data_IF_698471368028
#
_entry.id   IF_698471368028
#
_cell.length_a   1.000
_cell.length_b   1.000
_cell.length_c   1.000
_cell.angle_alpha   90.00
_cell.angle_beta   90.00
_cell.angle_gamma   90.00
#
_symmetry.space_group_name_H-M   'P 1'
#
loop_
_entity.id
_entity.type
_entity.pdbx_description
1 polymer ?
#
# COMPACT_ATOMS: atom_id res chain seq x y z
N UNK A 1 -6.27 -28.92 -12.15
CA UNK A 1 -6.98 -29.11 -13.62
C UNK A 1 -6.52 -29.90 -14.46
N UNK A 2 -7.56 -30.38 -15.56
CA UNK A 2 -7.30 -31.12 -16.50
C UNK A 2 -6.59 -30.76 -17.68
N UNK A 3 -5.74 -31.00 -18.67
CA UNK A 3 -5.40 -30.05 -19.39
C UNK A 3 -6.15 -29.42 -20.11
N UNK A 4 -7.34 -29.45 -20.30
CA UNK A 4 -8.02 -28.75 -21.30
C UNK A 4 -8.49 -27.50 -20.70
N UNK A 5 -8.51 -27.53 -19.12
CA UNK A 5 -8.68 -26.08 -18.60
C UNK A 5 -7.40 -24.97 -19.08
N UNK A 6 -6.41 -25.80 -18.97
CA UNK A 6 -5.19 -24.97 -19.79
C UNK A 6 -5.03 -24.11 -21.19
N UNK A 7 -5.86 -25.02 -21.51
CA UNK A 7 -5.81 -23.96 -22.90
C UNK A 7 -6.86 -23.29 -22.88
N UNK A 8 -7.63 -22.95 -21.96
CA UNK A 8 -8.55 -21.59 -22.16
C UNK A 8 -8.36 -20.48 -21.06
N UNK A 9 -7.27 -20.94 -20.25
CA UNK A 9 -7.10 -19.89 -19.40
C UNK A 9 -5.54 -18.72 -19.91
N UNK A 10 -4.98 -17.93 -19.38
CA UNK A 10 -3.43 -17.39 -19.36
C UNK A 10 -2.69 -17.73 -18.47
N UNK A 11 -1.60 -18.09 -19.37
CA UNK A 11 -0.26 -18.58 -18.24
C UNK A 11 0.51 -17.62 -17.77
N UNK A 12 0.60 -16.82 -16.61
CA UNK A 12 1.00 -16.01 -16.18
C UNK A 12 2.03 -16.67 -15.48
N UNK A 13 3.17 -18.02 -15.40
CA UNK A 13 4.25 -18.40 -15.02
C UNK A 13 5.51 -17.53 -15.79
N UNK A 14 6.71 -16.79 -15.63
CA UNK A 14 7.66 -16.63 -15.76
C UNK A 14 8.89 -17.04 -14.64
N UNK A 15 10.15 -16.97 -15.43
CA UNK A 15 11.34 -17.37 -14.70
C UNK A 15 11.81 -15.69 -14.44
N UNK A 16 11.95 -16.03 -13.08
CA UNK A 16 12.35 -14.82 -12.07
C UNK A 16 13.43 -15.56 -11.40
N UNK A 17 14.76 -15.16 -11.42
CA UNK A 17 15.67 -14.28 -12.65
C UNK A 17 15.25 -15.59 -13.79
N UNK A 18 15.01 -14.56 -15.03
CA UNK A 18 15.48 -14.78 -16.09
C UNK A 18 16.55 -15.84 -16.58
N UNK A 19 16.35 -17.26 -17.26
CA UNK A 19 16.74 -17.98 -17.47
C UNK A 19 17.19 -19.49 -15.98
N UNK A 20 16.36 -19.20 -15.05
CA UNK A 20 16.77 -19.68 -13.59
C UNK A 20 16.13 -21.41 -14.05
N UNK A 21 15.57 -21.60 -14.59
CA UNK A 21 15.43 -22.47 -15.20
C UNK A 21 13.27 -23.20 -14.22
N UNK A 22 13.42 -21.87 -12.83
CA UNK A 22 12.32 -22.31 -11.84
C UNK A 22 11.18 -21.13 -12.30
N UNK A 23 9.76 -21.41 -12.62
CA UNK A 23 8.74 -21.29 -13.08
C UNK A 23 7.90 -20.57 -11.99
N UNK A 24 7.80 -19.01 -11.46
CA UNK A 24 6.58 -18.28 -10.44
C UNK A 24 5.71 -17.21 -10.91
N UNK A 25 4.20 -17.82 -11.02
CA UNK A 25 3.33 -17.02 -11.22
C UNK A 25 3.83 -15.72 -10.55
N UNK A 26 3.76 -14.88 -11.48
CA UNK A 26 3.60 -13.21 -11.62
C UNK A 26 2.51 -12.80 -10.99
N UNK A 27 2.20 -12.09 -9.90
CA UNK A 27 0.47 -12.23 -9.65
C UNK A 27 0.23 -10.78 -9.49
N UNK A 28 1.03 -9.53 -9.45
CA UNK A 28 1.09 -8.03 -9.23
C UNK A 28 0.66 -8.27 -11.05
N UNK A 29 -0.11 -7.18 -11.23
CA UNK A 29 -0.38 -6.50 -12.64
C UNK A 29 0.60 -5.45 -12.74
N UNK A 30 1.11 -5.19 -14.48
CA UNK A 30 1.82 -3.93 -14.48
C UNK A 30 1.49 -2.98 -13.86
N UNK A 31 2.06 -1.71 -13.54
CA UNK A 31 1.90 -0.18 -12.90
C UNK A 31 2.70 0.47 -13.78
N UNK A 32 1.48 1.09 -14.84
CA UNK A 32 2.24 2.42 -15.74
C UNK A 32 1.94 3.33 -15.73
N UNK A 33 0.41 3.94 -15.39
CA UNK A 33 0.20 5.50 -15.28
C UNK A 33 -0.10 5.82 -13.64
N UNK A 34 -0.31 4.59 -12.85
CA UNK A 34 -0.74 4.81 -12.02
C UNK A 34 0.80 5.25 -11.16
N UNK A 35 1.17 5.58 -9.61
CA UNK A 35 2.24 6.26 -9.26
C UNK A 35 2.32 5.74 -7.65
N UNK A 36 3.24 4.81 -7.18
CA UNK A 36 3.08 4.63 -5.48
C UNK A 36 3.07 5.99 -4.88
N UNK A 37 2.08 5.96 -4.27
CA UNK A 37 1.35 7.13 -3.26
C UNK A 37 1.52 6.65 -1.79
N UNK A 38 2.74 7.45 -1.05
CA UNK A 38 2.88 6.73 0.76
C UNK A 38 2.61 7.93 1.60
N UNK A 39 1.41 6.92 2.50
CA UNK A 39 0.52 7.68 2.97
C UNK A 39 0.92 7.28 4.37
N UNK A 40 1.85 8.24 4.91
CA UNK A 40 2.07 8.25 6.60
C UNK A 40 0.84 8.87 8.19
N UNK A 41 1.80 9.15 8.55
CA UNK A 41 0.92 10.78 10.00
C UNK A 41 0.08 11.45 8.88
N UNK A 42 -0.82 12.24 9.44
CA UNK A 42 -1.39 13.43 8.91
C UNK A 42 -0.41 14.38 8.67
N UNK A 43 -1.10 14.97 7.41
CA UNK A 43 0.00 15.84 6.45
C UNK A 43 -0.93 17.03 6.22
N UNK A 44 -1.80 17.31 6.35
CA UNK A 44 -2.97 18.60 5.64
C UNK A 44 -2.91 19.87 6.34
N UNK A 45 -2.46 19.12 8.23
CA UNK A 45 -2.11 20.47 9.04
C UNK A 45 -3.37 21.51 9.30
N UNK A 46 -4.49 21.19 9.30
CA UNK A 46 -5.62 22.24 9.12
C UNK A 46 -5.54 22.56 10.63
N UNK A 47 -4.95 22.55 11.62
CA UNK A 47 -4.86 23.11 12.76
C UNK A 47 -4.04 23.95 12.39
N UNK A 48 -2.76 24.03 11.80
CA UNK A 48 -1.93 25.06 11.60
C UNK A 48 -2.22 26.24 10.14
N UNK A 49 -3.00 25.70 9.31
CA UNK A 49 -3.53 26.67 7.95
C UNK A 49 -4.47 27.45 8.10
N UNK A 50 -5.51 26.31 9.26
CA UNK A 50 -6.62 27.14 9.11
C UNK A 50 -7.46 27.43 10.81
N UNK A 51 -6.35 27.21 11.72
CA UNK A 51 -6.87 27.38 12.87
C UNK A 51 -7.63 26.40 14.02
N UNK A 52 -7.94 25.44 12.92
CA UNK A 52 -8.93 23.93 13.51
C UNK A 52 -8.39 23.20 13.95
N UNK A 53 -8.45 23.80 15.46
CA UNK A 53 -8.01 22.63 16.57
C UNK A 53 -8.53 21.38 17.03
N UNK A 54 -9.87 21.22 15.94
CA UNK A 54 -10.38 19.52 16.14
C UNK A 54 -9.10 18.87 15.33
N UNK A 55 -8.45 19.24 14.60
CA UNK A 55 -7.31 18.54 13.71
C UNK A 55 -6.39 18.02 14.44
N UNK A 56 -6.37 18.80 15.80
CA UNK A 56 -4.79 18.67 16.50
C UNK A 56 -5.16 16.61 16.97
N UNK A 57 -6.04 16.64 17.53
CA UNK A 57 -6.46 14.97 18.41
C UNK A 57 -6.13 14.26 17.38
N UNK A 58 -6.42 13.97 15.90
CA UNK A 58 -6.35 13.54 14.95
C UNK A 58 -5.10 13.15 14.61
N UNK A 59 -4.13 14.62 14.52
CA UNK A 59 -2.82 14.65 14.09
C UNK A 59 -1.60 13.53 15.25
N UNK A 60 -2.13 14.06 16.37
CA UNK A 60 -1.45 13.55 17.70
C UNK A 60 -1.82 11.94 17.77
N UNK A 61 -2.81 11.17 17.43
CA UNK A 61 -3.40 10.10 17.50
C UNK A 61 -2.62 9.12 16.45
N UNK A 62 -2.62 10.00 15.07
CA UNK A 62 -1.76 9.11 13.99
C UNK A 62 -0.57 9.65 13.38
N UNK A 63 0.09 10.54 14.27
CA UNK A 63 1.33 10.77 14.06
C UNK A 63 2.35 9.43 13.55
N UNK A 64 2.50 8.59 14.43
CA UNK A 64 3.28 7.41 14.23
C UNK A 64 2.65 6.16 13.85
N UNK A 65 1.93 6.26 12.91
CA UNK A 65 0.66 5.66 12.09
C UNK A 65 1.81 4.58 10.98
N UNK A 66 1.67 3.89 11.06
CA UNK A 66 2.00 2.33 10.18
C UNK A 66 2.03 3.12 8.82
N UNK A 67 2.72 3.23 7.91
CA UNK A 67 3.23 4.27 6.67
C UNK A 67 2.62 2.72 5.49
N UNK A 68 1.97 2.84 4.18
CA UNK A 68 1.58 2.15 3.32
C UNK A 68 1.71 3.07 2.05
N UNK A 69 1.96 2.05 1.39
CA UNK A 69 2.19 2.44 -0.10
C UNK A 69 1.04 1.92 -0.89
N UNK A 70 0.14 2.69 -1.45
CA UNK A 70 -0.32 2.62 -2.13
C UNK A 70 -0.61 2.42 -3.69
N UNK A 71 -0.92 1.82 -4.55
CA UNK A 71 -0.68 1.64 -6.03
C UNK A 71 -1.17 0.48 -6.47
N UNK A 72 -1.87 1.50 -7.65
CA UNK A 72 -3.05 0.79 -8.52
C UNK A 72 -2.04 -0.13 -10.12
N UNK A 73 -2.97 -1.44 -10.05
CA UNK A 73 -1.89 -1.87 -10.51
C UNK A 73 -3.51 -2.51 -12.34
N UNK A 74 -3.09 -2.83 -12.98
CA UNK A 74 -3.48 -3.49 -14.59
C UNK A 74 -4.15 -4.72 -14.28
N UNK A 75 -4.12 -5.14 -12.72
CA UNK A 75 -4.85 -6.84 -12.96
C UNK A 75 -6.33 -6.15 -12.10
N UNK A 76 -6.80 -4.95 -12.41
CA UNK A 76 -8.00 -4.52 -11.61
C UNK A 76 -8.02 -3.95 -10.32
N UNK A 77 -6.76 -4.38 -9.26
CA UNK A 77 -6.70 -3.54 -8.21
C UNK A 77 -6.13 -2.23 -7.63
N UNK A 78 -6.36 -1.77 -6.50
CA UNK A 78 -5.87 -0.98 -5.77
C UNK A 78 -4.71 -1.85 -4.68
N UNK A 79 -3.50 -1.80 -4.68
CA UNK A 79 -2.99 -2.70 -3.64
C UNK A 79 -2.13 -1.31 -2.66
N UNK A 80 -2.18 -2.14 -1.47
CA UNK A 80 -1.66 -1.76 -0.35
C UNK A 80 -0.39 -2.74 -0.23
N UNK A 81 0.78 -1.78 0.30
CA UNK A 81 2.36 -2.57 0.63
C UNK A 81 2.06 -1.83 1.84
N UNK A 82 2.88 -3.01 3.10
CA UNK A 82 3.30 -2.52 4.36
C UNK A 82 4.60 -1.69 3.72
N UNK A 83 4.97 -0.60 4.53
CA UNK A 83 6.26 0.64 4.14
C UNK A 83 6.59 0.42 5.64
N UNK A 84 6.06 0.17 6.54
CA UNK A 84 6.45 -0.13 8.06
C UNK A 84 6.05 1.04 8.76
N UNK A 85 6.83 1.05 9.89
CA UNK A 85 6.51 2.85 11.31
C UNK A 85 8.35 2.56 11.26
N UNK A 86 8.34 4.14 10.89
CA UNK A 86 9.53 5.41 10.70
C UNK A 86 10.10 5.41 12.20
N UNK A 87 11.32 4.96 12.39
CA UNK A 87 12.08 5.73 13.63
C UNK A 87 13.12 6.62 13.45
N UNK A 88 13.15 7.71 13.97
CA UNK A 88 14.04 8.53 13.85
C UNK A 88 15.31 8.23 14.51
N UNK A 89 16.57 8.36 13.80
CA UNK A 89 17.35 8.40 15.08
C UNK A 89 18.14 6.84 14.49
N UNK A 90 19.41 6.34 15.33
CA UNK A 90 20.00 5.05 14.61
C UNK A 90 19.30 3.73 15.16
N UNK A 91 19.31 2.89 14.12
CA UNK A 91 18.87 1.48 14.81
C UNK A 91 19.70 0.78 15.71
N UNK A 92 19.19 0.77 16.59
CA UNK A 92 20.00 0.08 17.55
C UNK A 92 20.59 -1.39 17.82
N UNK A 93 19.64 -2.20 16.36
CA UNK A 93 19.82 -3.44 16.00
C UNK A 93 21.31 -3.64 15.01
N UNK A 94 21.28 -2.60 14.32
CA UNK A 94 22.74 -2.32 13.20
C UNK A 94 23.54 -2.44 14.05
N UNK A 95 24.67 -3.08 13.93
CA UNK A 95 26.36 -3.32 14.44
C UNK A 95 27.01 -1.75 14.06
N UNK A 96 26.38 -0.56 13.57
CA UNK A 96 26.88 0.39 13.49
C UNK A 96 27.04 1.60 15.05
N UNK A 97 28.36 2.23 14.79
CA UNK A 97 28.43 2.70 15.92
C UNK A 97 27.55 3.59 16.93
N UNK A 98 27.27 3.44 18.14
CA UNK A 98 26.06 3.96 18.46
C UNK A 98 26.12 5.72 19.34
N UNK A 99 26.70 6.12 18.41
CA UNK A 99 27.03 7.90 18.14
C UNK A 99 26.39 8.24 17.21
N UNK A 100 25.82 7.94 15.48
CA UNK A 100 25.44 8.70 14.99
C UNK A 100 24.00 8.53 14.79
N UNK A 101 23.25 9.88 15.20
CA UNK A 101 21.62 10.17 15.31
C UNK A 101 21.28 10.19 13.62
N UNK A 102 21.86 9.90 12.56
CA UNK A 102 22.00 10.26 11.20
C UNK A 102 20.98 9.44 10.64
N UNK A 103 20.51 8.06 11.07
CA UNK A 103 19.73 7.29 10.19
C UNK A 103 18.88 6.63 10.52
N UNK A 104 17.56 7.29 10.05
CA UNK A 104 16.30 6.70 10.47
C UNK A 104 16.04 5.35 10.04
N UNK A 105 15.39 4.76 10.19
CA UNK A 105 14.99 3.13 10.35
C UNK A 105 13.69 2.49 10.40
N UNK A 106 12.91 1.76 9.64
CA UNK A 106 11.79 1.22 10.04
C UNK A 106 11.30 -0.28 10.41
N UNK A 107 10.41 -0.55 10.65
CA UNK A 107 10.31 -1.81 11.74
C UNK A 107 8.70 -2.04 11.31
N UNK A 108 8.80 -3.32 11.41
CA UNK A 108 7.68 -4.06 10.28
C UNK A 108 6.23 -3.86 11.59
N UNK A 109 6.15 -3.36 13.01
CA UNK A 109 5.19 -3.54 14.10
C UNK A 109 5.69 -1.80 14.76
N UNK A 110 4.56 -1.54 15.31
CA UNK A 110 5.10 -0.47 16.40
C UNK A 110 6.41 -0.09 17.28
N UNK A 111 6.24 -1.33 18.12
CA UNK A 111 6.91 -2.30 19.11
C UNK A 111 8.15 -3.18 18.26
N UNK A 112 9.14 -3.31 19.04
CA UNK A 112 10.35 -3.73 18.22
C UNK A 112 9.94 -4.80 18.43
N UNK A 113 9.45 -5.89 19.23
CA UNK A 113 8.93 -7.34 20.08
C UNK A 113 7.53 -7.63 19.20
N UNK A 114 7.08 -7.07 18.22
CA UNK A 114 5.85 -7.48 17.69
C UNK A 114 6.02 -8.04 16.17
N UNK A 115 5.10 -9.37 16.08
CA UNK A 115 5.37 -9.60 14.34
C UNK A 115 4.39 -8.78 13.92
N UNK A 116 4.57 -8.19 12.58
CA UNK A 116 3.91 -7.39 12.09
C UNK A 116 4.11 -8.47 10.51
N UNK A 117 3.29 -7.67 9.36
CA UNK A 117 3.27 -7.81 7.99
C UNK A 117 5.04 -7.82 7.57
N UNK A 118 5.51 -8.11 7.17
CA UNK A 118 6.92 -7.75 6.45
C UNK A 118 6.52 -6.39 5.72
N UNK A 119 8.06 -6.12 5.73
CA UNK A 119 8.07 -4.95 4.94
C UNK A 119 8.58 -4.97 3.40
N UNK A 120 7.24 -4.11 2.64
CA UNK A 120 7.48 -4.86 1.49
C UNK A 120 6.01 -5.70 1.06
N UNK A 121 5.43 -6.18 1.90
CA UNK A 121 4.60 -7.40 2.42
C UNK A 121 3.11 -6.91 1.34
N UNK A 122 2.21 -7.47 0.88
CA UNK A 122 0.47 -6.34 0.68
C UNK A 122 -0.28 -7.09 1.78
N UNK A 123 -0.83 -5.57 2.19
CA UNK A 123 -1.30 -6.02 3.28
C UNK A 123 -2.83 -6.30 2.88
N UNK A 124 -3.22 -5.61 1.71
CA UNK A 124 -4.85 -5.65 1.09
C UNK A 124 -4.52 -4.82 -0.50
N UNK A 125 -5.33 -6.11 -0.93
CA UNK A 125 -6.09 -5.56 -2.07
C UNK A 125 -7.81 -5.74 -2.58
N UNK A 126 -7.85 -4.04 -3.30
CA UNK A 126 -9.17 -3.90 -3.10
C UNK A 126 -9.47 -3.53 -4.90
N UNK A 127 -10.33 -4.28 -5.00
CA UNK A 127 -11.46 -4.32 -6.64
C UNK A 127 -12.26 -3.32 -6.68
N UNK A 128 -12.38 -2.16 -7.48
CA UNK A 128 -13.19 -1.39 -7.73
C UNK A 128 -14.65 -2.50 -7.93
N UNK A 129 -16.01 -1.86 -7.59
CA UNK A 129 -17.22 -3.11 -7.59
C UNK A 129 -17.15 -2.95 -9.16
N UNK A 130 -17.20 -1.62 -10.10
CA UNK A 130 -17.44 -1.62 -11.20
C UNK A 130 -16.32 -2.34 -12.36
N UNK A 131 -15.32 -3.29 -11.44
CA UNK A 131 -14.29 -3.65 -12.30
C UNK A 131 -14.23 -5.15 -12.30
N UNK A 132 -15.45 -5.85 -11.20
CA UNK A 132 -15.27 -6.83 -10.63
C UNK A 132 -15.69 -8.26 -12.03
N UNK A 133 -16.88 -7.16 -13.02
CA UNK A 133 -17.28 -8.05 -14.35
C UNK A 133 -16.19 -8.21 -15.19
N UNK A 134 -15.15 -6.96 -14.60
CA UNK A 134 -14.01 -7.47 -16.00
C UNK A 134 -12.54 -8.39 -15.81
N UNK A 135 -12.60 -9.06 -14.60
CA UNK A 135 -11.83 -9.30 -14.06
C UNK A 135 -11.73 -10.62 -15.11
N UNK A 136 -12.79 -11.18 -14.86
CA UNK A 136 -12.66 -12.62 -15.93
C UNK A 136 -11.89 -12.47 -17.01
N UNK A 137 -11.66 -11.31 -17.72
CA UNK A 137 -10.82 -10.93 -19.11
C UNK A 137 -9.08 -10.63 -18.85
N UNK A 138 -8.71 -11.00 -17.52
CA UNK A 138 -7.56 -11.28 -17.02
C UNK A 138 -7.20 -12.38 -17.19
N UNK A 139 -8.26 -13.44 -16.95
CA UNK A 139 -7.74 -14.76 -17.02
C UNK A 139 -7.47 -15.66 -18.50
N UNK A 140 -8.18 -14.71 -19.43
CA UNK A 140 -8.76 -15.30 -21.04
C UNK A 140 -6.73 -15.66 -21.78
N UNK A 141 -6.89 -16.50 -22.50
CA UNK A 141 -5.94 -16.90 -23.27
C UNK A 141 -5.64 -15.54 -24.38
N UNK A 142 -6.84 -15.35 -25.17
CA UNK A 142 -6.71 -14.48 -25.50
C UNK A 142 -7.23 -13.36 -25.34
N UNK A 143 -6.25 -12.81 -24.08
CA UNK A 143 -6.47 -11.22 -23.07
C UNK A 143 -5.17 -10.62 -24.80
N UNK A 144 -6.18 -9.16 -24.61
CA UNK A 144 -5.21 -8.23 -25.07
C UNK A 144 -5.03 -7.00 -23.77
N UNK A 145 -3.79 -6.35 -23.80
CA UNK A 145 -3.65 -5.51 -22.60
C UNK A 145 -4.47 -4.18 -22.37
N UNK A 146 -5.51 -4.29 -21.06
CA UNK A 146 -6.13 -3.26 -20.83
C UNK A 146 -5.89 -2.35 -20.10
N UNK A 147 -5.85 -1.22 -19.46
CA UNK A 147 -5.68 -0.13 -18.60
C UNK A 147 -7.19 -0.36 -17.08
N UNK A 148 -6.71 -0.70 -15.84
CA UNK A 148 -7.65 -0.83 -15.14
C UNK A 148 -7.45 0.26 -14.18
N UNK A 149 -7.01 -0.06 -12.83
CA UNK A 149 -6.55 1.14 -12.12
C UNK A 149 -5.11 1.85 -12.52
N UNK A 150 -5.18 2.77 -12.83
CA UNK A 150 -4.33 3.53 -13.34
C UNK A 150 -4.25 4.97 -13.23
N UNK A 151 -4.71 5.79 -12.72
CA UNK A 151 -4.36 6.95 -12.38
C UNK A 151 -3.39 7.18 -10.63
N UNK A 152 -2.49 8.46 -10.67
CA UNK A 152 -2.79 8.67 -9.61
C UNK A 152 -3.33 8.52 -8.60
N UNK A 153 -2.92 8.43 -7.41
CA UNK A 153 -3.72 8.40 -5.69
C UNK A 153 -3.41 10.25 -5.47
N UNK A 154 -4.77 10.31 -4.94
CA UNK A 154 -4.68 11.59 -4.03
C UNK A 154 -5.41 10.87 -2.66
N UNK A 155 -4.21 11.69 -1.59
CA UNK A 155 -4.74 11.47 -0.19
C UNK A 155 -4.98 12.97 0.05
N UNK A 156 -5.92 12.74 1.25
CA UNK A 156 -6.73 14.16 1.91
C UNK A 156 -6.74 13.67 3.21
N UNK A 157 -6.93 14.90 3.62
CA UNK A 157 -7.18 14.30 5.37
C UNK A 157 -8.79 15.39 5.38
N UNK A 158 -9.91 14.61 6.06
CA UNK A 158 -10.65 15.32 5.37
C UNK A 158 -12.01 15.13 7.43
N UNK A 159 -13.13 15.73 7.54
CA UNK A 159 -13.83 15.44 8.50
C UNK A 159 -15.37 15.48 8.05
N UNK A 160 -15.06 14.22 8.10
CA UNK A 160 -16.70 13.64 7.82
C UNK A 160 -16.92 12.39 8.00
N UNK A 161 -16.17 11.75 9.00
CA UNK A 161 -16.25 10.39 9.82
C UNK A 161 -17.65 10.57 10.72
N UNK A 162 -17.77 10.02 11.46
CA UNK A 162 -18.41 9.80 12.96
C UNK A 162 -17.23 9.79 13.61
N UNK A 163 -17.39 10.63 14.62
CA UNK A 163 -16.81 10.83 15.70
C UNK A 163 -16.52 9.76 16.39
N UNK A 164 -15.15 8.58 16.41
CA UNK A 164 -14.78 7.88 17.17
C UNK A 164 -13.51 7.78 17.90
N UNK A 165 -13.48 6.54 18.29
CA UNK A 165 -12.11 6.56 18.86
C UNK A 165 -10.78 6.36 17.85
N UNK A 166 -11.40 5.74 16.27
CA UNK A 166 -10.71 5.83 15.28
C UNK A 166 -10.29 7.23 14.39
N UNK A 167 -11.66 7.85 14.48
CA UNK A 167 -11.78 8.89 13.67
C UNK A 167 -11.76 10.34 14.80
N UNK A 168 -11.21 10.67 15.70
CA UNK A 168 -11.08 11.75 16.40
C UNK A 168 -11.32 13.35 16.04
N UNK A 169 -13.11 14.06 16.73
CA UNK A 169 -13.50 14.76 16.23
C UNK A 169 -13.89 14.52 14.54
N UNK A 170 -14.31 13.18 14.21
CA UNK A 170 -14.66 13.12 12.69
C UNK A 170 -13.72 13.17 11.49
N UNK A 171 -12.11 13.44 11.64
CA UNK A 171 -11.39 13.58 11.17
C UNK A 171 -10.76 11.93 10.63
N UNK A 172 -10.14 11.59 9.28
CA UNK A 172 -9.69 10.37 9.07
C UNK A 172 -9.22 10.71 7.57
N UNK A 173 -8.13 10.01 7.23
CA UNK A 173 -7.78 10.28 5.52
C UNK A 173 -8.33 8.75 4.85
N UNK A 174 -8.55 9.50 3.74
CA UNK A 174 -9.12 9.44 2.10
C UNK A 174 -8.07 8.74 1.13
N UNK A 175 -8.44 7.98 0.02
CA UNK A 175 -7.75 7.92 -0.69
C UNK A 175 -8.73 8.22 -2.04
N UNK A 176 -8.58 9.03 -2.72
CA UNK A 176 -9.37 9.50 -3.97
C UNK A 176 -8.71 9.13 -5.58
#
# INVERSE_FOLDING_TARGET
GTCAEQATTRDRRLQVPAGSGSLKVWKLGDVIHSTPTVVAGPKDRHDAIYGDQSYSAFLQKWYNRRQVAYVGGNDGMLHAFNAGYYHPGDDASASAPANTTEHGWFTTAPAANSSGAPLGGELWGFVPYELLPQLEFLSRADYQHTYYVDLPLKVADVRIFTADTDHPNGWGTILI
#
